data_IF_415333411561
#
_entry.id   IF_415333411561
#
_cell.length_a   1.000
_cell.length_b   1.000
_cell.length_c   1.000
_cell.angle_alpha   90.00
_cell.angle_beta   90.00
_cell.angle_gamma   90.00
#
_symmetry.space_group_name_H-M   'P 1'
#
loop_
_entity.id
_entity.type
_entity.pdbx_description
1 polymer ?
#
# COMPACT_ATOMS: atom_id res chain seq x y z
N UNK A 1 -29.57 -40.91 26.62
CA UNK A 1 -29.94 -41.98 26.02
C UNK A 1 -28.98 -42.82 25.85
N UNK A 2 -29.77 -44.50 26.42
CA UNK A 2 -29.05 -45.66 26.46
C UNK A 2 -28.13 -46.08 25.25
N UNK A 3 -27.02 -46.61 25.09
CA UNK A 3 -26.29 -46.78 23.96
C UNK A 3 -27.08 -47.72 23.25
N UNK A 4 -27.29 -47.93 21.51
CA UNK A 4 -27.69 -48.92 21.11
C UNK A 4 -27.36 -50.13 21.02
N UNK A 5 -27.74 -51.18 21.58
CA UNK A 5 -26.83 -52.45 22.02
C UNK A 5 -25.98 -52.71 19.88
N UNK A 6 -24.64 -53.23 20.35
CA UNK A 6 -23.81 -53.39 19.43
C UNK A 6 -24.39 -54.58 18.08
N UNK A 7 -24.05 -54.11 16.71
CA UNK A 7 -24.26 -55.38 15.94
C UNK A 7 -23.14 -56.71 16.50
N UNK A 8 -24.17 -58.14 16.48
CA UNK A 8 -22.71 -59.27 16.86
C UNK A 8 -21.11 -59.39 16.21
N UNK A 9 -21.04 -58.58 14.78
CA UNK A 9 -20.00 -58.36 14.30
C UNK A 9 -19.14 -57.34 14.57
N UNK A 10 -19.56 -56.71 15.49
CA UNK A 10 -18.68 -55.13 16.03
C UNK A 10 -18.01 -54.89 17.75
N UNK A 11 -18.44 -56.83 18.26
CA UNK A 11 -18.05 -57.03 19.69
C UNK A 11 -16.78 -56.41 20.14
N UNK A 12 -15.57 -56.33 19.03
CA UNK A 12 -14.17 -56.36 19.11
C UNK A 12 -13.81 -55.36 18.98
N UNK A 13 -14.72 -54.11 18.75
CA UNK A 13 -14.25 -52.83 18.36
C UNK A 13 -14.52 -51.89 19.80
N UNK A 14 -13.96 -51.08 19.75
CA UNK A 14 -14.11 -49.50 20.86
C UNK A 14 -15.52 -49.30 20.49
N UNK A 15 -16.04 -48.45 21.57
CA UNK A 15 -17.24 -47.65 21.83
C UNK A 15 -17.36 -47.12 20.70
N UNK A 16 -18.26 -46.47 19.82
CA UNK A 16 -18.48 -45.58 18.27
C UNK A 16 -18.01 -46.47 17.45
N UNK A 17 -17.40 -47.27 16.88
CA UNK A 17 -17.02 -47.94 16.51
C UNK A 17 -18.02 -48.96 15.31
N UNK A 18 -18.35 -48.56 14.28
CA UNK A 18 -19.01 -49.53 13.39
C UNK A 18 -17.71 -50.08 11.59
N UNK A 19 -18.37 -50.81 11.53
CA UNK A 19 -17.78 -51.68 9.86
C UNK A 19 -18.92 -51.57 8.75
N UNK A 20 -18.24 -50.73 7.35
CA UNK A 20 -18.91 -50.94 6.48
C UNK A 20 -18.42 -51.92 5.64
N UNK A 21 -18.66 -52.65 5.21
CA UNK A 21 -18.43 -53.75 3.99
C UNK A 21 -18.82 -52.99 2.97
N UNK A 22 -18.24 -52.83 1.45
CA UNK A 22 -18.15 -52.81 0.36
C UNK A 22 -18.78 -53.58 -0.68
N UNK A 23 -19.29 -53.69 -1.56
CA UNK A 23 -19.13 -54.64 -2.73
C UNK A 23 -18.34 -55.49 -2.99
N UNK A 24 -17.16 -55.24 -3.13
CA UNK A 24 -16.06 -55.75 -3.32
C UNK A 24 -15.01 -56.54 -2.40
N UNK A 25 -15.88 -56.56 -1.10
CA UNK A 25 -15.93 -57.11 0.12
C UNK A 25 -14.50 -56.64 1.12
N UNK A 26 -13.98 -55.22 0.77
CA UNK A 26 -13.76 -54.23 1.61
C UNK A 26 -14.20 -53.62 2.95
N UNK A 27 -13.20 -54.09 3.57
CA UNK A 27 -14.07 -53.83 5.55
C UNK A 27 -13.65 -52.14 5.41
N UNK A 28 -14.15 -51.07 6.08
CA UNK A 28 -13.59 -49.84 6.58
C UNK A 28 -14.45 -49.44 7.62
N UNK A 29 -13.51 -48.91 8.66
CA UNK A 29 -14.09 -48.92 9.81
C UNK A 29 -14.35 -46.87 9.73
N UNK A 30 -15.76 -46.98 10.89
CA UNK A 30 -16.49 -45.72 11.24
C UNK A 30 -16.33 -45.18 12.43
N UNK A 31 -15.81 -44.18 12.86
CA UNK A 31 -16.68 -43.71 13.91
C UNK A 31 -17.86 -43.02 14.01
N UNK A 32 -19.05 -43.17 14.76
CA UNK A 32 -20.07 -42.67 15.01
C UNK A 32 -19.95 -41.75 16.17
N UNK A 33 -19.81 -40.44 16.08
CA UNK A 33 -20.40 -39.16 16.49
C UNK A 33 -21.77 -39.16 17.43
N UNK A 34 -21.58 -38.83 18.71
CA UNK A 34 -23.02 -38.54 19.44
C UNK A 34 -24.14 -37.95 18.36
N UNK A 35 -24.00 -37.18 17.81
CA UNK A 35 -24.91 -36.03 16.84
C UNK A 35 -25.24 -37.50 15.83
N UNK A 36 -24.71 -38.63 15.56
CA UNK A 36 -25.38 -39.46 14.65
C UNK A 36 -24.39 -39.70 13.36
N UNK A 37 -23.39 -38.71 13.28
CA UNK A 37 -22.74 -38.27 12.04
C UNK A 37 -21.25 -39.92 11.90
N UNK A 38 -21.13 -40.09 10.76
CA UNK A 38 -20.49 -41.41 10.58
C UNK A 38 -18.81 -40.49 9.84
N UNK A 39 -17.42 -40.92 10.54
CA UNK A 39 -16.90 -40.72 9.99
C UNK A 39 -15.46 -41.96 9.55
N UNK A 40 -15.06 -41.82 8.56
CA UNK A 40 -13.83 -42.74 8.34
C UNK A 40 -12.84 -42.83 9.23
N UNK A 41 -12.36 -43.90 9.36
CA UNK A 41 -10.98 -44.44 10.59
C UNK A 41 -10.35 -45.28 9.55
N UNK A 42 -10.57 -45.44 8.13
CA UNK A 42 -9.88 -46.20 6.83
C UNK A 42 -9.84 -47.24 7.17
N UNK A 43 -8.66 -48.06 6.76
CA UNK A 43 -9.40 -50.20 6.29
C UNK A 43 -8.04 -50.89 7.38
N UNK A 44 -7.46 -50.06 8.01
CA UNK A 44 -6.71 -50.51 8.73
C UNK A 44 -7.52 -51.02 10.28
N UNK A 45 -7.21 -51.97 10.77
CA UNK A 45 -7.98 -52.52 11.82
C UNK A 45 -7.43 -51.68 13.04
N UNK A 46 -6.41 -52.34 13.24
CA UNK A 46 -5.56 -51.29 14.57
C UNK A 46 -5.02 -50.14 14.42
N UNK A 47 -4.78 -49.26 12.91
CA UNK A 47 -5.11 -47.85 13.35
C UNK A 47 -6.77 -47.49 13.80
N UNK A 48 -7.62 -47.55 13.25
CA UNK A 48 -9.16 -47.05 13.83
C UNK A 48 -9.11 -47.95 15.32
N UNK A 49 -8.74 -48.61 15.35
CA UNK A 49 -9.04 -48.90 17.34
C UNK A 49 -8.18 -48.20 18.04
N UNK A 50 -6.99 -47.84 17.62
CA UNK A 50 -6.10 -46.72 18.48
C UNK A 50 -6.73 -45.37 18.75
N UNK A 51 -7.11 -44.62 16.85
CA UNK A 51 -7.92 -43.67 16.59
C UNK A 51 -9.32 -43.74 17.73
N UNK A 52 -9.95 -44.78 17.22
CA UNK A 52 -10.99 -44.54 18.30
C UNK A 52 -11.09 -44.68 19.81
N UNK A 53 -9.82 -45.15 20.35
CA UNK A 53 -9.77 -44.81 21.98
C UNK A 53 -9.31 -43.25 22.36
N UNK A 54 -8.69 -43.18 21.75
CA UNK A 54 -8.27 -41.59 21.63
C UNK A 54 -9.19 -40.68 21.52
N UNK A 55 -9.99 -40.61 20.23
CA UNK A 55 -11.03 -39.92 20.13
C UNK A 55 -12.26 -40.13 21.70
N UNK A 56 -12.74 -41.60 22.36
CA UNK A 56 -13.35 -41.98 23.52
C UNK A 56 -12.70 -41.16 24.26
N UNK A 57 -11.18 -41.25 24.66
CA UNK A 57 -10.64 -40.40 25.61
C UNK A 57 -10.99 -38.90 25.65
N UNK A 58 -10.90 -38.74 23.87
CA UNK A 58 -11.62 -36.73 24.21
C UNK A 58 -12.81 -36.51 24.48
N UNK A 59 -13.57 -37.50 24.17
CA UNK A 59 -14.87 -37.11 24.34
C UNK A 59 -15.06 -37.10 26.00
N UNK A 60 -14.93 -37.66 26.37
CA UNK A 60 -15.00 -38.02 28.14
C UNK A 60 -14.42 -37.12 28.96
N UNK A 61 -13.61 -36.30 27.84
CA UNK A 61 -13.35 -34.59 28.72
C UNK A 61 -13.76 -34.01 28.22
N UNK A 62 -13.89 -33.77 27.06
CA UNK A 62 -15.16 -33.05 26.65
C UNK A 62 -15.82 -33.01 24.82
N UNK A 63 -17.31 -33.34 24.81
CA UNK A 63 -17.80 -33.75 23.83
C UNK A 63 -17.40 -32.48 22.41
N UNK A 64 -17.73 -31.20 22.56
CA UNK A 64 -17.00 -30.13 22.05
C UNK A 64 -15.60 -30.01 20.94
N UNK A 65 -14.65 -31.08 21.36
CA UNK A 65 -13.62 -30.85 21.03
C UNK A 65 -13.53 -32.12 19.86
N UNK A 66 -14.12 -33.22 19.96
CA UNK A 66 -14.19 -34.41 18.63
C UNK A 66 -14.79 -33.78 17.63
N UNK A 67 -16.36 -33.04 17.71
CA UNK A 67 -16.76 -32.29 16.86
C UNK A 67 -16.00 -31.64 16.01
N UNK A 68 -15.00 -30.97 16.87
CA UNK A 68 -14.07 -29.80 15.95
C UNK A 68 -13.10 -30.57 15.26
N UNK A 69 -12.38 -31.34 16.19
CA UNK A 69 -11.21 -32.21 15.55
C UNK A 69 -11.79 -33.00 14.57
N UNK A 70 -12.57 -33.44 14.15
CA UNK A 70 -13.14 -34.46 13.09
C UNK A 70 -13.92 -33.50 12.03
N UNK A 71 -14.46 -32.20 12.08
CA UNK A 71 -14.78 -31.45 11.17
C UNK A 71 -13.15 -30.71 10.82
N UNK A 72 -12.34 -30.59 11.75
CA UNK A 72 -10.99 -30.34 10.96
C UNK A 72 -10.41 -31.37 10.54
N UNK A 73 -10.70 -32.77 10.29
CA UNK A 73 -10.14 -33.92 9.25
C UNK A 73 -10.90 -34.41 8.00
N UNK A 74 -12.21 -33.19 7.94
CA UNK A 74 -13.21 -33.02 6.77
C UNK A 74 -12.47 -31.81 5.61
N UNK A 75 -11.52 -31.20 6.47
CA UNK A 75 -10.67 -30.34 5.83
C UNK A 75 -9.28 -30.64 5.25
N UNK A 76 -8.96 -32.03 6.19
CA UNK A 76 -7.41 -32.41 5.53
C UNK A 76 -7.70 -33.61 3.61
N UNK A 77 -9.00 -33.18 3.24
CA UNK A 77 -9.27 -33.63 1.91
C UNK A 77 -9.61 -32.94 0.90
N UNK A 78 -9.44 -31.53 1.37
CA UNK A 78 -9.06 -30.17 0.29
C UNK A 78 -7.94 -30.14 0.56
N UNK A 79 -6.75 -30.13 -0.86
CA UNK A 79 -5.37 -30.42 -0.68
C UNK A 79 -5.11 -28.69 -0.83
N UNK A 80 -4.65 -28.83 0.38
CA UNK A 80 -4.13 -27.59 0.97
C UNK A 80 -2.35 -26.77 -0.15
N UNK A 81 -2.92 -25.77 -1.23
CA UNK A 81 -2.29 -25.28 -2.21
C UNK A 81 -0.88 -25.09 -1.34
N UNK A 82 0.15 -25.14 -2.04
CA UNK A 82 1.94 -24.28 -1.40
C UNK A 82 1.61 -22.77 -1.87
N UNK A 83 2.33 -22.08 -1.22
CA UNK A 83 2.26 -20.74 -1.36
C UNK A 83 1.85 -20.00 -2.56
N UNK A 84 2.79 -20.73 -3.70
CA UNK A 84 2.87 -20.30 -5.42
C UNK A 84 1.25 -20.27 -5.65
N UNK A 85 0.72 -21.55 -5.29
CA UNK A 85 -0.51 -21.93 -6.02
C UNK A 85 -1.48 -20.71 -5.42
N UNK A 86 -1.85 -20.95 -3.76
CA UNK A 86 -2.44 -19.90 -3.37
C UNK A 86 -2.38 -18.08 -3.68
N UNK A 87 -0.97 -17.68 -3.62
CA UNK A 87 -0.39 -16.31 -4.51
C UNK A 87 -1.03 -16.29 -5.85
N UNK A 88 -1.39 -17.17 -6.77
CA UNK A 88 -1.65 -16.89 -7.77
C UNK A 88 -3.06 -16.51 -7.60
N UNK A 89 -4.02 -17.66 -7.08
CA UNK A 89 -5.78 -17.47 -6.81
C UNK A 89 -5.84 -16.27 -6.21
N UNK A 90 -4.84 -15.85 -5.28
CA UNK A 90 -5.14 -14.39 -4.62
C UNK A 90 -5.15 -13.50 -5.85
N UNK A 91 -3.63 -13.67 -6.84
CA UNK A 91 -3.36 -12.41 -7.64
C UNK A 91 -4.93 -12.10 -8.68
N UNK A 92 -5.10 -13.68 -8.76
CA UNK A 92 -6.82 -13.66 -9.83
C UNK A 92 -7.63 -13.55 -9.44
N UNK A 93 -7.71 -13.28 -8.15
CA UNK A 93 -9.56 -13.36 -7.61
C UNK A 93 -9.78 -11.93 -6.90
N UNK A 94 -8.35 -11.67 -6.40
CA UNK A 94 -8.47 -10.36 -5.43
C UNK A 94 -7.81 -9.39 -6.05
N UNK A 95 -6.20 -9.60 -5.92
CA UNK A 95 -5.50 -8.27 -6.50
C UNK A 95 -5.81 -7.75 -7.79
N UNK A 96 -5.70 -8.74 -9.38
CA UNK A 96 -6.69 -8.08 -10.50
C UNK A 96 -8.06 -7.31 -10.30
N UNK A 97 -8.65 -7.26 -9.35
CA UNK A 97 -9.96 -6.60 -8.73
C UNK A 97 -9.95 -4.93 -8.55
N UNK A 98 -8.19 -4.60 -7.77
CA UNK A 98 -8.21 -3.58 -7.51
C UNK A 98 -7.72 -2.87 -8.53
N UNK A 99 -8.07 -1.51 -8.97
CA UNK A 99 -7.29 -0.50 -9.27
C UNK A 99 -6.44 0.61 -8.59
N UNK A 100 -5.02 -0.27 -8.85
CA UNK A 100 -3.86 0.36 -8.62
C UNK A 100 -3.48 1.00 -9.74
N UNK A 101 -2.55 2.28 -9.69
CA UNK A 101 -1.52 2.95 -10.71
C UNK A 101 -0.28 1.68 -10.91
N UNK A 102 -0.02 1.85 -12.20
CA UNK A 102 1.28 0.85 -12.53
C UNK A 102 2.38 0.11 -11.57
N UNK A 103 2.48 1.71 -11.39
CA UNK A 103 4.10 2.24 -10.24
C UNK A 103 3.55 1.51 -8.84
N UNK A 104 2.70 1.10 -8.46
CA UNK A 104 2.37 0.29 -7.28
C UNK A 104 2.02 -1.07 -7.53
N UNK A 105 1.49 -1.66 -8.86
CA UNK A 105 1.34 -2.41 -9.16
C UNK A 105 3.07 -3.16 -9.76
N UNK A 106 3.87 -2.60 -9.84
CA UNK A 106 5.32 -3.10 -10.04
C UNK A 106 6.13 -2.86 -8.63
N UNK A 107 5.60 -2.80 -7.61
CA UNK A 107 6.22 -2.88 -6.57
C UNK A 107 5.46 -3.64 -5.51
N UNK A 108 4.27 -4.08 -6.08
CA UNK A 108 3.62 -5.40 -5.25
C UNK A 108 4.02 -6.46 -5.78
N UNK A 109 4.45 -6.92 -7.64
CA UNK A 109 4.39 -8.04 -7.94
C UNK A 109 6.03 -7.98 -7.22
N UNK A 110 7.03 -6.59 -7.66
CA UNK A 110 8.44 -7.26 -7.16
C UNK A 110 8.35 -7.97 -5.47
N UNK A 111 7.34 -7.39 -4.44
CA UNK A 111 7.26 -7.71 -3.18
C UNK A 111 7.02 -9.56 -3.61
N UNK A 112 5.81 -9.74 -4.49
CA UNK A 112 4.84 -11.15 -4.57
C UNK A 112 6.42 -12.06 -5.19
N UNK A 113 7.49 -11.75 -5.83
CA UNK A 113 8.33 -12.39 -6.51
C UNK A 113 9.31 -12.98 -5.64
N UNK A 114 9.63 -12.15 -4.51
CA UNK A 114 10.55 -12.23 -3.32
C UNK A 114 9.68 -12.69 -2.11
N UNK A 115 8.59 -12.83 -2.17
CA UNK A 115 7.53 -14.32 -1.64
C UNK A 115 7.46 -15.16 -1.96
N UNK A 116 7.90 -15.12 -3.10
CA UNK A 116 7.90 -16.89 -4.51
C UNK A 116 9.06 -17.49 -3.92
N UNK A 117 10.35 -16.54 -3.83
CA UNK A 117 11.29 -17.04 -3.70
C UNK A 117 11.79 -17.80 -2.28
N UNK A 118 11.03 -17.08 -1.56
CA UNK A 118 11.06 -17.99 -0.14
C UNK A 118 10.16 -19.00 -0.05
N UNK A 119 8.79 -18.84 -0.67
CA UNK A 119 7.78 -19.96 0.32
C UNK A 119 7.11 -20.64 -0.73
N UNK A 120 7.87 -20.55 -2.19
CA UNK A 120 6.42 -21.18 -3.21
C UNK A 120 6.13 -22.48 -3.15
N UNK A 121 7.20 -23.34 -2.85
CA UNK A 121 7.01 -24.72 -2.50
C UNK A 121 6.55 -25.27 -1.17
N UNK A 122 6.41 -23.89 -0.10
CA UNK A 122 5.99 -24.36 1.11
C UNK A 122 4.41 -24.92 1.33
N UNK A 123 3.71 -25.38 2.03
CA UNK A 123 2.29 -25.44 1.86
C UNK A 123 1.91 -24.62 2.92
N UNK A 124 0.52 -23.58 2.53
CA UNK A 124 -0.05 -22.48 3.01
C UNK A 124 0.08 -22.19 4.02
N UNK A 125 -0.34 -23.34 5.27
CA UNK A 125 -0.67 -23.86 6.41
C UNK A 125 0.95 -24.29 7.20
N UNK A 126 2.09 -24.56 6.43
CA UNK A 126 3.00 -24.69 6.90
C UNK A 126 3.97 -23.66 7.10
N UNK A 127 3.58 -22.50 6.51
CA UNK A 127 4.22 -21.16 6.69
C UNK A 127 4.17 -20.92 8.11
N UNK A 128 4.93 -20.48 9.08
CA UNK A 128 4.64 -20.11 10.40
C UNK A 128 4.91 -18.68 10.55
N UNK A 129 4.38 -18.20 12.23
CA UNK A 129 4.41 -16.95 12.39
C UNK A 129 5.67 -16.52 12.34
N UNK A 130 7.01 -17.69 12.80
CA UNK A 130 8.46 -17.39 12.87
C UNK A 130 9.07 -16.76 11.55
N UNK A 131 8.40 -17.89 10.50
CA UNK A 131 9.38 -17.28 9.11
C UNK A 131 9.08 -15.94 7.88
N UNK A 132 7.77 -15.55 8.78
CA UNK A 132 6.85 -14.70 8.74
C UNK A 132 7.74 -13.33 9.73
N UNK A 133 7.87 -13.31 10.77
CA UNK A 133 8.90 -11.92 11.74
C UNK A 133 10.23 -12.38 11.17
N UNK A 134 10.70 -13.54 10.81
CA UNK A 134 12.34 -13.60 10.25
C UNK A 134 12.70 -12.91 9.20
N UNK A 135 11.12 -13.29 8.36
CA UNK A 135 11.32 -11.99 6.67
C UNK A 135 11.04 -10.79 6.98
N UNK A 136 10.35 -10.37 7.80
CA UNK A 136 10.27 -9.23 8.36
C UNK A 136 11.18 -7.92 8.99
N UNK A 137 11.91 -8.75 10.06
CA UNK A 137 13.07 -8.32 10.85
C UNK A 137 14.45 -7.72 9.70
N UNK A 138 14.31 -8.80 8.89
CA UNK A 138 15.43 -8.48 7.68
C UNK A 138 15.36 -7.62 7.07
N UNK A 139 14.44 -6.40 7.17
CA UNK A 139 13.56 -5.30 5.93
C UNK A 139 14.11 -4.39 7.10
N UNK A 140 14.24 -2.98 6.11
CA UNK A 140 14.34 -1.68 7.12
C UNK A 140 12.50 -1.86 7.47
N UNK A 141 12.45 -0.59 8.30
CA UNK A 141 10.97 -0.64 9.26
C UNK A 141 10.20 -0.33 7.83
N UNK A 142 10.29 0.64 7.26
CA UNK A 142 9.70 1.34 6.01
C UNK A 142 9.01 0.16 5.42
N UNK A 143 10.62 -0.97 4.87
CA UNK A 143 10.07 -1.83 4.14
C UNK A 143 9.35 -3.02 4.73
N UNK A 144 9.69 -3.47 6.04
CA UNK A 144 8.65 -4.19 6.65
C UNK A 144 7.15 -3.65 6.92
N UNK A 145 6.62 -2.53 7.17
CA UNK A 145 5.65 -2.20 7.65
C UNK A 145 4.82 -2.63 5.75
N UNK A 146 5.29 -2.12 4.86
CA UNK A 146 4.76 -2.05 3.52
C UNK A 146 4.59 -3.89 2.88
N UNK A 147 5.56 -4.65 3.40
CA UNK A 147 5.61 -6.08 3.37
C UNK A 147 4.13 -6.98 4.30
N UNK A 148 4.80 -6.53 5.80
CA UNK A 148 3.60 -6.83 6.76
C UNK A 148 2.02 -6.10 6.12
N UNK A 149 1.84 -5.59 5.71
CA UNK A 149 0.68 -4.90 4.85
C UNK A 149 0.39 -5.83 3.90
N UNK A 150 0.66 -6.17 3.06
CA UNK A 150 0.68 -7.09 2.01
C UNK A 150 0.40 -8.26 2.00
N UNK A 151 1.55 -8.95 2.84
CA UNK A 151 1.46 -9.95 3.82
C UNK A 151 0.00 -10.30 4.26
N UNK A 152 -0.56 -9.59 5.14
CA UNK A 152 -1.92 -9.47 5.97
C UNK A 152 -3.04 -9.76 4.80
N UNK A 153 -2.74 -8.58 4.11
CA UNK A 153 -3.91 -9.10 2.54
C UNK A 153 -3.63 -10.37 2.22
N UNK A 154 -2.57 -11.02 1.96
CA UNK A 154 -2.99 -12.54 1.16
C UNK A 154 -3.07 -13.51 2.41
N UNK A 155 -2.78 -13.49 3.91
CA UNK A 155 -3.33 -14.59 4.42
C UNK A 155 -4.73 -14.10 5.13
N UNK A 156 -5.15 -13.16 5.14
CA UNK A 156 -6.76 -12.49 4.97
C UNK A 156 -7.56 -13.48 4.08
N UNK A 157 -7.01 -13.53 2.47
CA UNK A 157 -7.58 -14.54 1.44
C UNK A 157 -7.20 -16.19 1.95
N UNK A 158 -5.78 -16.36 2.22
CA UNK A 158 -5.64 -17.83 2.38
C UNK A 158 -6.88 -18.51 3.83
N UNK A 159 -6.71 -17.47 4.67
CA UNK A 159 -7.79 -17.68 6.17
C UNK A 159 -9.18 -17.52 4.97
N UNK A 160 -9.87 -16.84 4.44
CA UNK A 160 -10.92 -17.15 3.85
C UNK A 160 -10.93 -18.20 3.16
N UNK A 161 -10.17 -18.88 2.49
CA UNK A 161 -10.29 -20.42 1.45
C UNK A 161 -9.84 -21.30 2.35
N UNK A 162 -9.65 -20.99 3.56
CA UNK A 162 -9.38 -22.26 4.88
C UNK A 162 -7.91 -23.14 4.49
N UNK A 163 -6.88 -22.32 3.86
CA UNK A 163 -5.71 -22.60 3.68
C UNK A 163 -4.74 -22.52 4.36
N UNK A 164 -4.94 -21.55 5.44
CA UNK A 164 -4.65 -21.35 7.02
C UNK A 164 -5.25 -20.94 7.97
N UNK A 165 -4.99 -21.76 8.71
CA UNK A 165 -6.12 -21.59 10.22
C UNK A 165 -6.51 -20.37 10.59
N UNK A 166 -5.68 -19.43 10.72
CA UNK A 166 -5.90 -18.00 11.25
C UNK A 166 -4.61 -17.04 10.40
N UNK A 167 -4.64 -15.41 10.46
CA UNK A 167 -3.84 -14.53 9.80
C UNK A 167 -2.66 -14.40 10.74
N UNK A 168 -1.44 -15.49 10.57
CA UNK A 168 -0.65 -14.82 11.24
C UNK A 168 0.23 -14.01 11.47
N UNK A 169 0.29 -13.20 9.73
CA UNK A 169 0.72 -11.70 10.30
C UNK A 169 0.70 -11.16 11.21
N UNK A 170 -0.85 -11.17 11.11
CA UNK A 170 -1.47 -9.88 12.55
C UNK A 170 -1.23 -10.02 13.24
N UNK A 171 -0.12 -11.25 14.17
CA UNK A 171 0.34 -10.97 15.21
C UNK A 171 2.27 -11.02 15.30
N UNK A 172 2.53 -10.85 14.11
CA UNK A 172 3.56 -9.91 13.89
C UNK A 172 3.81 -9.06 14.69
N UNK A 173 5.26 -8.45 15.13
CA UNK A 173 5.21 -7.29 15.72
C UNK A 173 4.97 -5.98 14.41
N UNK A 174 4.33 -4.95 15.34
CA UNK A 174 4.03 -3.56 13.67
C UNK A 174 5.53 -3.01 14.22
N UNK A 175 6.15 -2.61 12.69
CA UNK A 175 7.51 -1.87 13.00
C UNK A 175 7.19 -0.53 13.66
N UNK A 176 7.94 -0.07 14.09
CA UNK A 176 8.36 1.18 14.86
C UNK A 176 8.98 1.91 13.92
N UNK A 177 8.30 2.96 13.43
CA UNK A 177 9.48 3.83 12.80
C UNK A 177 9.87 4.93 13.63
N UNK A 178 11.07 5.36 13.20
CA UNK A 178 11.14 6.88 14.04
C UNK A 178 10.43 8.38 13.69
N UNK A 179 10.36 8.67 14.56
CA UNK A 179 9.69 9.99 13.97
C UNK A 179 10.73 10.84 12.88
N UNK A 180 10.09 10.97 11.96
CA UNK A 180 11.52 11.72 10.91
C UNK A 180 10.96 13.04 11.33
N UNK A 181 11.78 13.98 11.66
CA UNK A 181 11.93 15.63 11.99
C UNK A 181 11.87 15.64 10.12
N UNK A 182 10.89 16.42 9.72
CA UNK A 182 10.58 17.35 8.13
C UNK A 182 11.74 18.25 8.55
N UNK A 183 12.66 18.55 7.73
CA UNK A 183 12.76 20.09 7.58
C UNK A 183 12.21 19.94 6.90
N UNK A 184 12.21 21.36 6.37
CA UNK A 184 11.33 22.16 5.76
C UNK A 184 12.19 23.19 4.89
N UNK A 185 11.45 23.72 3.73
CA UNK A 185 11.76 25.25 3.20
C UNK A 185 11.73 26.39 4.04
N UNK A 186 12.72 27.10 3.76
CA UNK A 186 12.26 28.87 4.18
C UNK A 186 12.35 29.54 2.87
N UNK A 187 11.43 30.58 2.94
CA UNK A 187 11.34 31.53 1.64
C UNK A 187 12.76 32.27 1.53
N UNK A 188 13.59 32.44 2.42
CA UNK A 188 14.90 32.89 2.00
C UNK A 188 15.81 31.62 1.41
N UNK A 189 15.84 30.46 2.04
CA UNK A 189 16.49 29.36 1.22
C UNK A 189 15.77 29.09 -0.53
N UNK A 190 14.61 29.62 -0.25
CA UNK A 190 14.35 29.40 -1.74
C UNK A 190 15.00 30.34 -2.82
N UNK A 191 14.59 31.61 -2.57
CA UNK A 191 15.39 32.83 -2.67
C UNK A 191 16.89 32.59 -3.68
N UNK A 192 17.49 31.99 -2.38
CA UNK A 192 18.96 31.62 -2.90
C UNK A 192 18.97 30.49 -3.80
N UNK A 193 18.15 29.52 -3.51
CA UNK A 193 18.35 28.18 -4.70
C UNK A 193 18.05 29.77 -5.67
N UNK A 194 16.98 29.66 -5.64
CA UNK A 194 16.38 30.64 -7.33
C UNK A 194 17.81 31.38 -7.96
N UNK A 195 18.29 32.41 -7.21
CA UNK A 195 19.69 32.70 -6.90
C UNK A 195 20.66 32.42 -8.29
N UNK A 196 20.48 30.86 -8.39
CA UNK A 196 21.91 30.42 -8.70
C UNK A 196 21.03 29.09 -9.85
N UNK A 197 19.74 29.28 -9.68
CA UNK A 197 19.02 28.15 -10.99
C UNK A 197 18.77 28.85 -12.33
N UNK A 198 18.29 28.22 -13.39
CA UNK A 198 17.70 28.75 -14.61
C UNK A 198 16.49 28.95 -14.60
N UNK A 199 16.80 30.33 -15.46
CA UNK A 199 14.79 30.80 -15.40
C UNK A 199 13.62 29.82 -15.35
N UNK A 200 13.74 28.41 -16.14
CA UNK A 200 12.85 27.80 -16.50
C UNK A 200 12.50 27.30 -14.87
N UNK A 201 13.61 27.02 -14.30
CA UNK A 201 13.67 26.00 -12.91
C UNK A 201 12.95 27.39 -11.99
N UNK A 202 13.33 28.27 -12.12
CA UNK A 202 12.37 29.74 -11.14
C UNK A 202 11.04 29.35 -11.49
N UNK A 203 11.10 29.63 -12.37
CA UNK A 203 9.30 29.30 -12.68
C UNK A 203 8.47 28.03 -12.05
N UNK A 204 9.40 26.77 -12.72
CA UNK A 204 8.58 26.05 -11.80
C UNK A 204 8.50 25.93 -9.99
N UNK A 205 9.48 26.16 -9.70
CA UNK A 205 9.80 26.65 -8.25
C UNK A 205 8.56 27.22 -7.82
N UNK A 206 8.29 28.48 -8.28
CA UNK A 206 7.65 29.68 -8.15
C UNK A 206 6.09 29.02 -8.75
N UNK A 207 5.61 28.21 -9.77
CA UNK A 207 4.32 27.17 -9.64
C UNK A 207 4.43 26.35 -8.60
N UNK A 208 5.23 25.59 -8.40
CA UNK A 208 5.15 24.57 -7.39
C UNK A 208 4.55 25.50 -6.00
N UNK A 209 5.03 26.67 -5.71
CA UNK A 209 5.02 27.25 -4.40
C UNK A 209 3.48 27.81 -4.39
N UNK A 210 2.96 28.75 -5.77
CA UNK A 210 1.69 29.59 -5.70
C UNK A 210 0.34 28.54 -5.96
N UNK A 211 0.66 27.50 -7.13
CA UNK A 211 -0.16 26.52 -7.22
C UNK A 211 -0.66 25.48 -6.09
N UNK A 212 0.73 25.01 -5.39
CA UNK A 212 0.61 24.22 -4.33
C UNK A 212 -0.02 22.58 -4.79
N UNK A 213 0.49 22.46 -6.44
CA UNK A 213 0.49 21.37 -6.99
C UNK A 213 1.61 20.28 -6.90
N UNK A 214 0.88 18.75 -6.82
CA UNK A 214 2.31 17.64 -6.56
C UNK A 214 2.51 17.88 -7.96
N UNK A 215 4.34 17.53 -7.86
CA UNK A 215 5.27 17.18 -9.18
C UNK A 215 4.38 16.40 -10.27
N UNK A 216 4.20 15.73 -10.36
CA UNK A 216 3.25 14.80 -11.21
C UNK A 216 2.05 15.74 -11.98
N UNK A 217 1.19 16.59 -11.20
CA UNK A 217 0.39 17.83 -11.51
C UNK A 217 1.37 18.66 -12.52
N UNK A 218 2.18 19.26 -11.74
CA UNK A 218 2.65 20.23 -12.29
C UNK A 218 3.83 20.42 -13.50
N UNK A 219 4.05 19.31 -14.35
CA UNK A 219 4.89 18.68 -15.20
C UNK A 219 3.56 18.80 -16.30
N UNK A 220 2.86 17.90 -16.06
CA UNK A 220 1.98 18.09 -17.53
C UNK A 220 0.63 19.04 -17.29
N UNK A 221 0.81 20.22 -16.47
CA UNK A 221 0.22 21.22 -16.74
C UNK A 221 0.32 22.04 -18.25
N UNK A 222 -1.05 22.21 -18.68
CA UNK A 222 -1.64 22.66 -19.76
C UNK A 222 -1.63 24.68 -20.24
N UNK A 223 -1.27 25.55 -21.10
CA UNK A 223 -1.78 26.30 -21.30
C UNK A 223 -3.24 26.38 -21.45
N UNK A 224 -3.60 25.35 -22.31
CA UNK A 224 -5.03 25.38 -22.64
C UNK A 224 -6.20 24.95 -21.23
N UNK A 225 -5.57 24.73 -19.94
CA UNK A 225 -6.10 25.03 -18.58
C UNK A 225 -6.82 25.97 -18.01
N UNK A 226 -5.96 26.98 -18.67
CA UNK A 226 -6.08 28.18 -17.72
C UNK A 226 -6.61 29.49 -18.71
N UNK A 227 -7.45 29.77 -17.79
CA UNK A 227 -8.53 31.32 -18.07
C UNK A 227 -7.84 32.29 -17.78
N UNK A 228 -7.31 33.07 -18.69
CA UNK A 228 -7.04 34.36 -18.04
C UNK A 228 -8.05 35.52 -18.16
N UNK A 229 -8.93 35.58 -19.00
CA UNK A 229 -10.04 36.11 -18.56
C UNK A 229 -10.76 36.00 -17.49
N UNK A 230 -11.50 34.70 -16.84
CA UNK A 230 -11.77 34.28 -15.80
C UNK A 230 -11.15 34.03 -14.58
N UNK A 231 -9.63 34.43 -15.16
CA UNK A 231 -8.72 34.12 -13.58
C UNK A 231 -9.15 32.87 -13.24
N UNK A 232 -9.07 31.99 -13.66
CA UNK A 232 -9.00 30.83 -13.62
C UNK A 232 -8.45 29.86 -13.78
N UNK A 233 -7.95 28.74 -12.99
CA UNK A 233 -7.06 27.42 -13.73
C UNK A 233 -7.53 26.41 -14.03
N UNK A 234 -7.53 24.86 -14.29
CA UNK A 234 -7.96 23.65 -14.06
C UNK A 234 -7.15 22.73 -14.23
N UNK A 235 -6.94 22.26 -12.91
CA UNK A 235 -5.75 20.81 -12.46
C UNK A 235 -6.19 19.67 -11.93
N UNK A 236 -6.15 19.00 -12.93
CA UNK A 236 -6.25 17.35 -13.53
C UNK A 236 -5.45 16.53 -12.23
N UNK A 237 -6.09 16.35 -10.74
CA UNK A 237 -5.07 15.68 -10.05
C UNK A 237 -4.46 14.31 -10.56
N UNK A 238 -3.51 14.22 -11.00
CA UNK A 238 -2.84 13.08 -11.41
C UNK A 238 -2.43 11.30 -10.93
N UNK A 239 -2.89 11.95 -9.30
CA UNK A 239 -3.26 10.40 -8.84
C UNK A 239 -4.85 9.96 -8.14
N UNK A 240 -5.42 11.20 -9.30
CA UNK A 240 -6.83 10.62 -9.31
C UNK A 240 -7.61 10.02 -10.74
N UNK A 241 -6.20 9.69 -11.50
CA UNK A 241 -6.65 9.19 -12.65
C UNK A 241 -7.66 7.37 -12.76
N UNK A 242 -6.61 7.23 -11.96
CA UNK A 242 -7.27 5.28 -11.26
C UNK A 242 -8.26 5.50 -10.37
N UNK A 243 -9.19 6.47 -10.24
CA UNK A 243 -10.84 6.25 -9.53
C UNK A 243 -11.59 6.72 -10.83
N UNK A 244 -12.90 5.91 -10.94
CA UNK A 244 -13.91 5.82 -11.31
C UNK A 244 -14.22 7.49 -12.09
N UNK A 245 -13.85 8.18 -11.04
CA UNK A 245 -13.75 9.69 -11.66
C UNK A 245 -12.95 10.47 -11.16
N UNK A 246 -11.82 10.57 -12.32
CA UNK A 246 -11.19 11.82 -12.45
C UNK A 246 -11.24 13.15 -11.34
N UNK A 247 -10.51 13.41 -10.36
CA UNK A 247 -10.85 14.32 -9.77
C UNK A 247 -10.50 15.68 -10.71
N UNK A 248 -10.82 16.80 -10.97
CA UNK A 248 -10.53 18.08 -11.46
C UNK A 248 -11.21 18.98 -10.68
N UNK A 249 -9.83 20.17 -10.71
CA UNK A 249 -9.99 21.22 -9.42
C UNK A 249 -10.04 22.72 -10.24
N UNK A 250 -10.88 22.93 -9.99
CA UNK A 250 -11.26 24.82 -10.49
C UNK A 250 -10.77 25.58 -9.73
N UNK A 251 -9.80 26.07 -9.88
CA UNK A 251 -9.39 27.43 -8.81
C UNK A 251 -9.12 28.63 -9.39
N UNK A 252 -9.84 29.75 -8.87
CA UNK A 252 -9.45 30.81 -8.64
C UNK A 252 -7.84 31.41 -8.13
N UNK A 253 -7.29 32.50 -9.34
CA UNK A 253 -5.57 32.29 -8.96
C UNK A 253 -5.76 33.37 -7.95
N UNK A 254 -5.25 33.02 -7.40
CA UNK A 254 -4.79 33.84 -6.43
C UNK A 254 -3.60 35.53 -6.94
N UNK A 255 -3.53 36.85 -6.72
CA UNK A 255 -2.10 37.21 -7.65
C UNK A 255 -1.09 36.90 -7.55
N UNK A 256 -0.02 36.28 -7.06
CA UNK A 256 0.71 35.73 -7.20
C UNK A 256 0.94 34.67 -7.78
N UNK A 257 0.02 33.51 -8.01
CA UNK A 257 -0.59 32.46 -8.88
C UNK A 257 -0.55 32.60 -10.02
N UNK A 258 -1.48 34.15 -10.32
CA UNK A 258 -1.81 34.52 -11.41
C UNK A 258 -0.50 35.03 -12.21
N UNK A 259 0.25 36.14 -11.86
CA UNK A 259 1.49 36.14 -12.44
C UNK A 259 2.10 35.25 -12.51
N UNK A 260 2.22 34.24 -11.79
CA UNK A 260 3.23 32.86 -11.77
C UNK A 260 3.19 32.68 -13.51
N UNK A 261 1.44 32.31 -13.50
CA UNK A 261 1.45 31.11 -14.37
C UNK A 261 1.60 32.18 -16.08
N UNK A 262 1.03 33.45 -15.74
CA UNK A 262 1.45 34.12 -16.96
C UNK A 262 2.99 34.07 -17.75
N UNK A 263 3.53 34.45 -16.61
CA UNK A 263 5.38 33.90 -16.83
C UNK A 263 5.20 32.95 -17.60
N UNK A 264 4.83 31.78 -16.66
CA UNK A 264 5.24 30.69 -17.54
C UNK A 264 4.34 29.97 -19.00
N UNK A 265 3.15 30.82 -19.04
CA UNK A 265 2.44 30.80 -20.11
C UNK A 265 3.26 31.77 -21.23
N UNK A 266 4.06 33.07 -21.30
CA UNK A 266 4.58 33.44 -21.72
C UNK A 266 6.26 32.43 -22.28
N UNK A 267 6.80 32.30 -21.45
CA UNK A 267 8.07 31.07 -21.63
C UNK A 267 7.54 29.80 -22.54
N UNK A 268 6.45 29.33 -22.09
CA UNK A 268 6.19 28.27 -23.20
C UNK A 268 5.83 28.44 -24.49
N UNK A 269 5.10 29.65 -24.54
CA UNK A 269 4.95 30.16 -26.07
C UNK A 269 5.91 30.40 -26.78
N UNK A 270 7.35 30.91 -26.07
CA UNK A 270 8.47 31.21 -26.89
C UNK A 270 9.06 30.18 -27.02
N UNK A 271 9.22 28.66 -26.87
CA UNK A 271 9.44 27.63 -26.99
C UNK A 271 8.81 26.68 -27.52
N UNK A 272 6.88 27.10 -28.23
CA UNK A 272 6.32 26.31 -28.70
C UNK A 272 5.80 25.15 -27.91
N UNK A 273 5.77 25.04 -26.84
CA UNK A 273 5.46 24.06 -25.84
C UNK A 273 4.26 24.57 -25.01
N UNK A 274 3.09 23.45 -25.15
CA UNK A 274 1.77 23.20 -24.76
C UNK A 274 1.82 23.46 -23.24
N UNK A 275 2.90 23.00 -22.57
CA UNK A 275 3.54 22.57 -21.19
C UNK A 275 3.99 24.04 -20.40
N UNK A 276 3.36 24.29 -19.44
CA UNK A 276 3.50 25.29 -18.62
C UNK A 276 5.06 25.40 -18.24
N UNK A 277 5.56 24.22 -17.77
CA UNK A 277 7.02 24.14 -17.22
C UNK A 277 7.57 23.38 -18.55
N UNK A 278 8.43 23.82 -19.06
CA UNK A 278 9.22 23.60 -20.81
C UNK A 278 10.61 24.68 -20.51
N UNK A 279 11.72 23.38 -20.80
CA UNK A 279 13.04 23.68 -21.69
C UNK A 279 13.78 23.54 -22.82
N UNK A 280 14.68 24.13 -23.38
CA UNK A 280 15.20 23.26 -24.79
C UNK A 280 16.24 22.02 -23.76
N UNK A 281 16.03 20.89 -24.07
CA UNK A 281 17.03 19.89 -23.76
C UNK A 281 18.36 19.85 -24.09
N UNK A 282 19.59 20.13 -23.54
CA UNK A 282 20.58 20.16 -23.64
C UNK A 282 20.93 18.61 -25.14
N UNK A 283 20.88 17.77 -24.68
CA UNK A 283 21.08 16.89 -25.82
C UNK A 283 20.00 16.28 -25.85
N UNK A 284 19.89 15.87 -27.17
CA UNK A 284 18.00 15.16 -27.79
C UNK A 284 18.78 14.06 -28.15
N UNK A 285 18.14 12.55 -27.16
CA UNK A 285 18.42 11.48 -27.25
C UNK A 285 17.11 10.76 -28.02
N UNK A 286 16.85 9.75 -28.71
CA UNK A 286 15.59 9.11 -29.30
C UNK A 286 15.02 8.77 -28.29
N UNK A 287 15.55 7.90 -27.33
CA UNK A 287 14.73 7.30 -26.42
C UNK A 287 14.25 8.16 -25.29
N UNK A 288 14.70 9.09 -24.49
CA UNK A 288 13.91 10.44 -24.20
C UNK A 288 12.83 11.08 -24.68
N UNK A 289 12.93 11.89 -26.04
CA UNK A 289 12.15 11.61 -27.24
C UNK A 289 10.78 11.00 -27.01
N UNK A 290 11.05 10.04 -27.18
CA UNK A 290 9.92 9.24 -27.29
C UNK A 290 9.08 8.65 -26.05
N UNK A 291 9.56 9.11 -24.97
CA UNK A 291 9.65 8.92 -23.62
C UNK A 291 8.38 10.28 -23.10
N UNK A 292 8.95 11.43 -23.70
CA UNK A 292 8.09 12.43 -23.43
C UNK A 292 6.82 12.94 -24.32
N UNK A 293 6.03 13.42 -23.26
CA UNK A 293 4.53 14.46 -24.44
C UNK A 293 4.98 15.47 -25.23
N UNK A 294 6.20 15.86 -25.18
CA UNK A 294 6.50 17.17 -25.76
C UNK A 294 8.18 17.62 -25.96
N UNK A 295 8.95 17.22 -27.19
CA UNK A 295 10.53 17.98 -27.12
C UNK A 295 11.17 18.52 -25.87
N UNK A 296 10.31 19.63 -25.67
CA UNK A 296 10.42 20.61 -24.82
C UNK A 296 10.04 20.57 -23.60
N UNK A 297 8.64 19.38 -23.14
CA UNK A 297 8.48 19.18 -22.02
C UNK A 297 9.29 18.59 -20.94
N UNK A 298 9.46 18.87 -19.58
CA UNK A 298 10.16 18.30 -18.52
C UNK A 298 9.33 16.88 -17.80
N UNK A 299 10.26 16.28 -17.69
CA UNK A 299 9.37 15.15 -16.87
C UNK A 299 9.87 15.37 -15.53
N UNK A 300 9.19 14.32 -14.78
CA UNK A 300 9.07 14.91 -13.05
C UNK A 300 10.23 14.38 -12.13
N UNK A 301 11.01 13.43 -13.09
CA UNK A 301 12.52 13.15 -12.83
C UNK A 301 13.90 14.14 -13.13
N UNK A 302 13.49 14.70 -14.40
CA UNK A 302 14.32 16.46 -14.72
C UNK A 302 14.38 17.45 -13.80
N UNK A 303 12.81 17.59 -13.56
CA UNK A 303 12.65 18.72 -12.55
C UNK A 303 13.50 18.35 -11.56
N UNK A 304 12.92 16.90 -10.72
CA UNK A 304 13.41 16.73 -9.23
C UNK A 304 15.07 16.75 -9.14
N UNK A 305 15.60 16.08 -10.37
CA UNK A 305 17.06 16.39 -10.41
C UNK A 305 17.58 17.61 -10.37
N UNK A 306 16.98 18.32 -11.44
CA UNK A 306 17.56 19.70 -11.48
C UNK A 306 16.82 20.44 -10.31
N UNK A 307 16.24 20.07 -9.34
CA UNK A 307 16.06 21.21 -7.99
C UNK A 307 16.98 20.74 -7.39
N UNK A 308 17.66 19.11 -6.99
CA UNK A 308 18.47 18.66 -6.75
C UNK A 308 19.90 19.50 -6.50
N UNK A 309 19.82 19.24 -7.88
CA UNK A 309 21.30 20.07 -8.24
C UNK A 309 21.49 21.20 -7.55
N UNK A 310 20.62 22.42 -7.94
CA UNK A 310 20.43 24.03 -7.78
C UNK A 310 20.11 24.45 -6.47
N UNK A 311 19.76 23.07 -5.46
CA UNK A 311 19.71 23.61 -4.60
C UNK A 311 20.66 23.04 -3.36
N UNK A 312 21.53 21.95 -4.13
CA UNK A 312 23.01 21.66 -3.78
C UNK A 312 24.04 22.61 -3.84
N UNK A 313 23.78 23.42 -5.04
CA UNK A 313 24.65 24.36 -5.56
C UNK A 313 24.70 25.58 -4.78
N UNK A 314 23.12 25.89 -3.95
CA UNK A 314 22.94 26.86 -3.52
C UNK A 314 23.67 26.89 -1.75
N UNK A 315 24.21 25.94 -1.51
CA UNK A 315 24.71 25.46 -0.44
C UNK A 315 23.60 25.94 1.18
N UNK A 316 22.64 26.27 0.92
CA UNK A 316 21.70 26.24 2.33
C UNK A 316 21.13 25.07 3.38
N UNK A 317 21.65 24.29 2.60
CA UNK A 317 21.30 22.97 3.74
C UNK A 317 22.86 22.31 3.85
N UNK A 318 24.25 23.00 3.60
CA UNK A 318 25.08 22.02 3.49
C UNK A 318 26.22 21.10 4.50
N UNK A 319 24.89 21.80 5.82
CA UNK A 319 25.22 21.88 7.67
C UNK A 319 24.34 20.09 7.55
N UNK A 320 23.55 20.01 6.50
CA UNK A 320 22.44 18.75 6.71
C UNK A 320 23.08 17.49 5.97
N UNK A 321 23.00 16.07 6.47
CA UNK A 321 23.49 15.02 5.37
C UNK A 321 22.10 15.31 4.87
N UNK A 322 22.71 14.62 3.27
CA UNK A 322 21.97 14.69 1.85
C UNK A 322 20.81 13.88 2.05
N UNK A 323 20.62 12.72 2.73
CA UNK A 323 19.27 12.76 2.77
C UNK A 323 18.20 13.00 3.48
N UNK A 324 18.44 14.09 4.39
CA UNK A 324 17.68 14.69 5.36
C UNK A 324 17.29 16.66 4.78
N UNK A 325 18.04 16.89 3.22
CA UNK A 325 18.19 18.15 2.98
C UNK A 325 16.41 18.10 2.38
N UNK A 326 15.73 18.92 2.44
CA UNK A 326 14.43 19.46 1.67
C UNK A 326 14.53 18.47 0.18
N UNK A 327 13.11 18.27 -0.20
CA UNK A 327 13.02 17.95 -1.54
C UNK A 327 12.62 19.18 -2.55
N UNK A 328 12.26 18.30 -4.14
CA UNK A 328 11.18 19.68 -4.53
C UNK A 328 9.70 19.47 -3.84
N UNK A 329 9.30 17.84 -3.62
CA UNK A 329 8.25 18.08 -2.60
C UNK A 329 7.93 18.83 -1.31
N UNK A 330 8.87 19.46 -0.68
CA UNK A 330 8.83 20.09 0.27
C UNK A 330 8.63 21.80 -0.04
N UNK A 331 8.48 21.92 -1.16
CA UNK A 331 7.84 23.37 -1.85
C UNK A 331 6.49 23.44 -1.39
N UNK A 332 5.72 22.15 -1.99
CA UNK A 332 4.34 22.44 -1.75
C UNK A 332 3.99 22.44 -0.05
N UNK A 333 4.80 21.88 0.97
CA UNK A 333 4.65 22.08 1.91
C UNK A 333 4.51 23.17 2.34
N UNK A 334 5.70 24.08 2.31
CA UNK A 334 6.20 26.20 2.19
C UNK A 334 5.15 26.46 1.62
N UNK A 335 4.77 25.99 0.15
CA UNK A 335 3.92 26.77 -0.58
C UNK A 335 2.10 27.21 0.21
N UNK A 336 1.56 26.41 0.92
CA UNK A 336 0.46 25.87 1.59
C UNK A 336 0.71 26.23 2.99
N UNK A 337 1.83 26.29 3.55
CA UNK A 337 1.97 27.31 4.79
C UNK A 337 2.12 28.82 4.55
N UNK A 338 2.22 29.30 3.57
CA UNK A 338 2.08 30.69 2.69
C UNK A 338 1.29 31.32 2.11
N UNK A 339 0.45 30.28 1.97
CA UNK A 339 -1.17 30.46 1.47
C UNK A 339 -2.01 30.25 2.51
N UNK A 340 -1.89 29.31 3.56
CA UNK A 340 -2.49 29.45 4.73
C UNK A 340 -2.32 30.86 5.72
N UNK A 341 -1.29 31.53 5.55
CA UNK A 341 -1.13 32.93 6.06
C UNK A 341 -1.99 33.99 5.59
N UNK A 342 -1.96 33.62 4.25
CA UNK A 342 -1.75 34.83 3.40
C UNK A 342 -3.68 35.09 3.35
N UNK A 343 -4.17 33.76 2.78
CA UNK A 343 -5.56 33.92 1.95
C UNK A 343 -6.17 32.67 2.96
N UNK A 344 -5.96 32.42 3.78
CA UNK A 344 -6.69 31.45 5.20
C UNK A 344 -6.57 29.77 4.65
N UNK A 345 -6.75 29.11 5.37
CA UNK A 345 -7.24 27.48 5.39
C UNK A 345 -7.67 27.07 4.45
N UNK A 346 -8.95 27.18 4.67
CA UNK A 346 -9.83 26.61 3.71
C UNK A 346 -9.75 27.23 2.29
N UNK A 347 -9.32 28.10 1.29
CA UNK A 347 -8.75 28.79 0.15
C UNK A 347 -6.82 27.99 0.02
N UNK A 348 -6.66 27.64 1.06
CA UNK A 348 -4.87 26.76 1.04
C UNK A 348 -5.82 24.93 0.48
N UNK A 349 -6.21 24.53 1.10
CA UNK A 349 -7.39 23.13 1.46
C UNK A 349 -7.50 22.66 0.00
N UNK A 350 -8.54 23.59 -0.85
CA UNK A 350 -8.87 23.89 -1.78
C UNK A 350 -8.33 23.67 -3.02
N UNK A 351 -7.11 24.92 -3.02
CA UNK A 351 -6.13 24.55 -3.89
C UNK A 351 -5.23 23.36 -4.47
N UNK A 352 -5.21 22.27 -2.99
CA UNK A 352 -4.02 21.85 -2.91
C UNK A 352 -5.23 20.30 -3.25
N UNK A 353 -6.07 20.51 -3.09
CA UNK A 353 -7.42 19.08 -3.50
C UNK A 353 -7.60 18.09 -2.06
N UNK A 354 -7.72 18.94 -1.33
CA UNK A 354 -7.04 17.82 0.07
C UNK A 354 -8.30 18.03 0.42
N UNK A 355 -8.90 16.47 0.80
CA UNK A 355 -10.14 15.60 0.70
C UNK A 355 -10.63 16.23 2.09
N UNK A 356 -9.73 16.39 2.97
CA UNK A 356 -9.49 16.86 4.48
C UNK A 356 -8.64 17.93 5.20
N UNK A 357 -9.15 18.41 6.52
CA UNK A 357 -8.12 19.68 6.57
C UNK A 357 -7.21 19.36 7.20
N UNK A 358 -7.46 17.78 8.09
CA UNK A 358 -5.93 17.10 8.43
C UNK A 358 -5.23 16.73 7.27
N UNK A 359 -5.18 16.96 6.17
CA UNK A 359 -4.20 16.52 4.86
C UNK A 359 -3.64 17.99 4.80
N UNK A 360 -4.59 19.08 5.29
CA UNK A 360 -4.04 20.57 4.57
C UNK A 360 -2.93 20.13 6.24
N UNK A 361 -3.57 20.11 7.56
CA UNK A 361 -2.57 20.73 8.84
C UNK A 361 -1.04 19.55 8.72
N UNK A 362 -1.78 18.47 7.97
CA UNK A 362 0.17 17.57 8.46
C UNK A 362 1.21 18.06 7.22
N UNK A 363 0.78 19.12 6.78
CA UNK A 363 1.94 19.81 5.52
C UNK A 363 2.21 21.15 6.00
N UNK A 364 1.27 21.46 7.00
CA UNK A 364 1.42 23.09 7.49
C UNK A 364 2.34 22.79 8.50
N UNK A 365 2.31 21.55 9.87
CA UNK A 365 3.14 21.26 10.88
C UNK A 365 4.79 20.95 10.04
N UNK A 366 5.37 21.83 11.21
CA UNK A 366 6.98 22.25 11.13
C UNK A 366 7.22 23.29 10.39
N UNK A 367 6.53 24.12 9.83
CA UNK A 367 6.51 25.59 9.81
C UNK A 367 6.56 26.19 11.00
N UNK A 368 5.60 26.29 11.48
CA UNK A 368 5.19 26.80 12.72
C UNK A 368 6.28 26.40 13.70
N UNK A 369 7.14 27.70 14.89
CA UNK A 369 7.47 26.96 16.24
C UNK A 369 6.34 26.89 17.24
N UNK A 370 6.77 25.52 17.63
CA UNK A 370 5.65 24.96 18.93
C UNK A 370 5.21 26.29 19.36
N UNK A 371 3.95 26.72 19.15
CA UNK A 371 3.75 27.76 20.74
C UNK A 371 3.37 27.09 21.59
N UNK A 372 4.04 27.74 22.97
CA UNK A 372 3.78 27.13 23.80
C UNK A 372 1.88 27.15 24.41
N UNK A 373 1.21 26.50 24.78
CA UNK A 373 0.05 26.44 25.31
C UNK A 373 0.13 27.20 27.03
N UNK A 374 -0.99 28.16 26.52
CA UNK A 374 -0.83 29.39 27.39
C UNK A 374 -2.18 28.75 28.40
N UNK A 375 -1.30 28.17 29.48
CA UNK A 375 -2.39 27.16 30.65
C UNK A 375 -2.35 28.36 31.50
N UNK A 376 -4.26 29.24 31.41
CA UNK A 376 -4.32 29.82 32.13
C UNK A 376 -5.33 28.93 33.57
N UNK A 377 -5.15 29.29 34.41
CA UNK A 377 -5.44 28.97 35.73
C UNK A 377 -6.77 29.82 35.94
N UNK A 378 -8.11 29.63 36.56
CA UNK A 378 -8.34 30.23 36.86
C UNK A 378 -8.93 30.41 38.62
#
# INVERSE_FOLDING_TARGET
MSPRARKVGNLDLPPHVETDKKSNGQVYYRYVLPNGQRKSLGKDKSEAVKAAQALNAALDRNPDIVSRILNNAKRLDTQIPNFEQGLNEFIKNRLSKKKYANSTMEIINANLDKYREMWANTACNEITLNMIAVYLNNQTDYQAEKHRSLLIDIWKYFTAHEWANENIVEKTLKPIRPEKVKLRHSNEAIEKIKSVSPAWLCLAIDLALHSVQRRADLVVMERSAINIKDNTMTVLQHKSLNYDKPIFIEVDMHPELRETVLKCVEHSMQLRCPYLISTRPDRINEQTRAAKLHPFAVTEDHLTKQFKKYRDLAGVYDDLEPKQRPSLHDLRALGLYNITQQYGKKYAQALAGHATVKMTDHYIEGHEAPKPEKISYR
#
